data_IF_368751299963
#
_entry.id   IF_368751299963
#
_cell.length_a   1.000
_cell.length_b   1.000
_cell.length_c   1.000
_cell.angle_alpha   90.00
_cell.angle_beta   90.00
_cell.angle_gamma   90.00
#
_symmetry.space_group_name_H-M   'P 1'
#
loop_
_entity.id
_entity.type
_entity.pdbx_description
1 polymer ?
#
# COMPACT_ATOMS: atom_id res chain seq x y z
N UNK A 1 -22.60 21.55 -28.43
CA UNK A 1 -22.28 21.04 -27.07
C UNK A 1 -21.33 20.07 -26.93
N UNK A 2 -21.50 18.99 -27.54
CA UNK A 2 -20.81 17.71 -26.83
C UNK A 2 -19.20 17.97 -26.77
N UNK A 3 -18.34 19.01 -27.23
CA UNK A 3 -17.18 20.05 -27.22
C UNK A 3 -17.22 20.08 -25.67
N UNK A 4 -17.74 21.09 -25.32
CA UNK A 4 -17.54 21.20 -24.04
C UNK A 4 -17.88 19.86 -22.67
N UNK A 5 -19.37 19.13 -23.08
CA UNK A 5 -18.83 17.63 -22.19
C UNK A 5 -17.25 17.26 -22.53
N UNK A 6 -16.93 16.77 -23.71
CA UNK A 6 -15.56 16.24 -23.53
C UNK A 6 -14.23 17.03 -22.87
N UNK A 7 -14.43 18.07 -22.61
CA UNK A 7 -13.41 19.13 -22.22
C UNK A 7 -13.46 19.13 -20.60
N UNK A 8 -14.88 19.20 -20.22
CA UNK A 8 -15.26 18.56 -18.85
C UNK A 8 -14.67 17.44 -18.52
N UNK A 9 -15.11 16.24 -18.95
CA UNK A 9 -14.99 15.03 -18.42
C UNK A 9 -13.35 14.49 -18.55
N UNK A 10 -12.54 15.04 -19.80
CA UNK A 10 -11.09 15.37 -19.71
C UNK A 10 -10.58 15.77 -18.61
N UNK A 11 -11.14 17.18 -18.17
CA UNK A 11 -10.51 17.59 -17.04
C UNK A 11 -10.69 16.68 -15.23
N UNK A 12 -12.09 16.18 -15.50
CA UNK A 12 -12.31 15.48 -14.21
C UNK A 12 -10.86 13.91 -14.51
N UNK A 13 -11.07 13.37 -15.46
CA UNK A 13 -10.10 12.45 -15.84
C UNK A 13 -8.44 12.52 -15.33
N UNK A 14 -8.49 13.96 -15.74
CA UNK A 14 -6.95 14.44 -15.33
C UNK A 14 -6.89 14.70 -13.58
N UNK A 15 -8.06 15.25 -13.25
CA UNK A 15 -7.86 15.44 -11.80
C UNK A 15 -7.76 13.91 -11.21
N UNK A 16 -8.29 13.05 -10.99
CA UNK A 16 -8.22 11.37 -10.85
C UNK A 16 -7.40 10.63 -11.15
N UNK A 17 -6.51 11.26 -12.11
CA UNK A 17 -5.16 10.84 -12.06
C UNK A 17 -4.07 11.51 -11.20
N UNK A 18 -3.94 12.41 -11.14
CA UNK A 18 -3.38 13.45 -10.43
C UNK A 18 -3.54 12.87 -8.48
N UNK A 19 -4.83 12.55 -8.30
CA UNK A 19 -5.63 11.72 -7.05
C UNK A 19 -4.92 10.74 -6.89
N UNK A 20 -5.00 9.89 -8.03
CA UNK A 20 -4.22 8.55 -8.06
C UNK A 20 -3.06 8.36 -7.80
N UNK A 21 -2.31 9.28 -8.41
CA UNK A 21 -0.62 9.44 -8.17
C UNK A 21 -0.33 10.09 -6.89
N UNK A 22 -1.39 10.54 -6.83
CA UNK A 22 -1.23 11.27 -5.16
C UNK A 22 -1.42 10.17 -3.83
N UNK A 23 -2.10 9.48 -4.05
CA UNK A 23 -2.80 8.22 -3.06
C UNK A 23 -1.59 7.22 -3.17
N UNK A 24 -1.15 6.91 -4.72
CA UNK A 24 -0.20 5.35 -4.52
C UNK A 24 1.03 5.85 -3.84
N UNK A 25 1.83 7.27 -3.84
CA UNK A 25 3.08 7.97 -2.93
C UNK A 25 2.58 7.77 -1.58
N UNK A 26 1.25 8.08 -1.06
CA UNK A 26 1.42 8.14 0.65
C UNK A 26 1.21 6.49 0.41
N UNK A 27 0.47 5.71 -0.15
CA UNK A 27 0.54 4.28 0.02
C UNK A 27 1.95 3.52 -0.03
N UNK A 28 2.67 3.88 -0.40
CA UNK A 28 3.96 3.46 -0.53
C UNK A 28 4.50 4.01 0.53
N UNK A 29 4.41 5.20 1.04
CA UNK A 29 5.02 5.72 2.21
C UNK A 29 5.22 5.10 3.63
N UNK A 30 3.27 5.05 3.50
CA UNK A 30 3.01 4.13 4.76
C UNK A 30 3.54 2.67 4.89
N UNK A 31 3.49 1.96 3.68
CA UNK A 31 3.89 0.26 3.37
C UNK A 31 5.33 0.20 4.17
N UNK A 32 6.57 1.42 3.22
CA UNK A 32 7.64 1.69 3.55
C UNK A 32 7.80 1.50 5.28
N UNK A 33 7.07 2.68 6.15
CA UNK A 33 7.27 2.46 7.06
C UNK A 33 6.65 1.74 7.64
N UNK A 34 6.16 0.72 7.53
CA UNK A 34 5.62 -0.33 8.21
C UNK A 34 6.52 -1.41 8.28
N UNK A 35 7.48 -1.34 6.78
CA UNK A 35 8.16 -2.70 6.42
C UNK A 35 9.12 -2.31 7.49
N UNK A 36 9.42 -1.44 7.53
CA UNK A 36 10.85 -0.78 8.56
C UNK A 36 10.55 -1.00 9.83
N UNK A 37 9.59 -0.65 10.85
CA UNK A 37 9.05 -1.13 11.91
C UNK A 37 8.77 -2.33 11.74
N UNK A 38 8.49 -2.92 10.99
CA UNK A 38 8.34 -4.93 11.45
C UNK A 38 9.87 -5.41 11.16
N UNK A 39 11.00 -5.05 10.36
CA UNK A 39 11.94 -5.52 10.36
C UNK A 39 12.59 -5.06 12.13
N UNK A 40 12.69 -3.77 12.33
CA UNK A 40 13.08 -3.09 13.76
C UNK A 40 12.35 -4.56 14.86
N UNK A 41 11.05 -4.49 14.65
CA UNK A 41 10.50 -5.58 15.77
C UNK A 41 11.06 -6.70 15.83
N UNK A 42 11.58 -7.75 14.72
CA UNK A 42 11.52 -8.74 14.05
C UNK A 42 12.69 -9.52 15.11
N UNK A 43 13.88 -7.99 15.54
CA UNK A 43 15.42 -8.50 16.03
C UNK A 43 14.60 -8.24 17.80
N UNK A 44 13.68 -8.00 17.51
CA UNK A 44 13.16 -7.78 19.42
C UNK A 44 11.94 -8.95 20.12
N UNK A 45 11.62 -9.95 19.22
CA UNK A 45 10.19 -10.84 19.18
C UNK A 45 9.69 -11.14 20.96
N UNK A 46 10.71 -11.32 21.49
CA UNK A 46 10.52 -11.81 23.23
C UNK A 46 10.11 -10.82 23.90
N UNK A 47 9.91 -9.42 23.48
CA UNK A 47 9.56 -8.38 24.36
C UNK A 47 7.84 -8.08 24.00
N UNK A 48 6.80 -8.47 25.09
CA UNK A 48 5.41 -8.40 24.85
C UNK A 48 4.82 -7.16 24.22
N UNK A 49 5.52 -5.83 24.38
CA UNK A 49 5.22 -4.57 23.62
C UNK A 49 5.53 -5.02 22.56
N UNK A 50 7.08 -5.41 22.09
CA UNK A 50 6.70 -5.77 20.43
C UNK A 50 5.61 -6.78 19.54
N UNK A 51 5.24 -8.05 20.82
CA UNK A 51 4.56 -8.86 19.88
C UNK A 51 2.82 -7.98 19.57
N UNK A 52 2.56 -6.96 20.72
CA UNK A 52 1.62 -6.60 20.55
C UNK A 52 1.31 -5.38 19.05
N UNK A 53 2.78 -4.66 18.67
CA UNK A 53 3.16 -3.91 17.46
C UNK A 53 2.60 -4.85 16.24
N UNK A 54 3.79 -6.47 16.09
CA UNK A 54 3.29 -7.12 15.24
C UNK A 54 2.10 -7.70 14.82
N UNK A 55 1.38 -8.18 16.12
CA UNK A 55 -0.13 -8.11 15.74
C UNK A 55 -0.98 -7.07 14.90
N UNK A 56 -1.14 -5.78 15.08
CA UNK A 56 -1.34 -4.73 14.82
C UNK A 56 -0.60 -4.56 13.00
N UNK A 57 0.85 -5.13 13.01
CA UNK A 57 1.05 -5.11 11.61
C UNK A 57 0.55 -6.28 10.46
N UNK A 58 -0.15 -7.39 11.23
CA UNK A 58 -0.67 -8.70 10.66
C UNK A 58 -2.38 -8.32 11.35
N UNK A 59 -2.43 -7.66 11.26
CA UNK A 59 -3.97 -7.34 11.47
C UNK A 59 -4.78 -7.55 9.97
N UNK A 60 -5.50 -7.89 9.52
CA UNK A 60 -6.42 -7.95 8.24
C UNK A 60 -7.69 -7.44 8.74
N UNK A 61 -7.93 -6.44 7.94
CA UNK A 61 -9.57 -5.46 7.39
C UNK A 61 -9.96 -6.92 6.01
N UNK A 62 -11.51 -6.91 6.52
CA UNK A 62 -11.88 -7.17 5.36
C UNK A 62 -11.89 -6.84 3.61
N UNK A 63 -11.19 -7.21 3.28
CA UNK A 63 -10.47 -6.84 1.80
C UNK A 63 -9.10 -6.75 2.20
N UNK A 64 -8.04 -6.95 3.01
CA UNK A 64 -6.59 -6.78 2.48
C UNK A 64 -6.80 -8.47 3.24
N UNK A 65 -5.78 -8.91 2.35
CA UNK A 65 -4.95 -10.44 3.08
C UNK A 65 -3.73 -10.30 3.80
N UNK A 66 -3.71 -10.68 4.51
CA UNK A 66 -2.40 -10.77 5.64
C UNK A 66 -1.06 -11.65 4.35
N UNK A 67 -0.44 -10.82 5.10
CA UNK A 67 0.94 -10.44 3.93
C UNK A 67 1.39 -12.10 3.86
N UNK A 68 1.06 -12.89 2.64
CA UNK A 68 2.07 -14.20 2.20
C UNK A 68 3.37 -14.18 2.87
N UNK A 69 3.67 -15.51 3.89
CA UNK A 69 5.09 -15.22 4.38
C UNK A 69 5.86 -15.34 3.20
N UNK A 70 6.88 -14.29 2.94
CA UNK A 70 7.60 -14.05 1.93
C UNK A 70 8.65 -15.53 1.50
N UNK A 71 7.97 -15.86 0.45
CA UNK A 71 8.30 -16.94 -0.02
C UNK A 71 8.15 -17.32 -1.60
N UNK A 72 8.94 -16.38 -2.19
CA UNK A 72 8.86 -16.19 -3.63
C UNK A 72 8.37 -15.14 -4.17
N UNK A 73 8.46 -13.95 -4.12
CA UNK A 73 8.00 -13.16 -5.48
C UNK A 73 8.65 -13.66 -6.43
N UNK A 74 8.80 -14.61 -7.32
CA UNK A 74 9.25 -14.75 -8.55
C UNK A 74 8.80 -13.25 -9.11
N UNK A 75 9.72 -12.69 -9.81
CA UNK A 75 9.49 -11.50 -10.62
C UNK A 75 9.02 -12.25 -12.03
N UNK A 76 7.74 -12.01 -12.19
CA UNK A 76 7.57 -12.28 -13.43
C UNK A 76 7.29 -11.53 -14.66
N UNK A 77 8.80 -11.35 -15.13
CA UNK A 77 8.55 -10.00 -16.33
C UNK A 77 7.84 -10.60 -17.42
N UNK A 78 6.98 -9.94 -17.12
CA UNK A 78 6.08 -10.14 -18.18
C UNK A 78 6.72 -9.38 -19.76
N UNK A 79 6.86 -10.04 -20.62
CA UNK A 79 7.26 -9.78 -22.23
C UNK A 79 6.43 -8.86 -22.98
#
# INVERSE_FOLDING_TARGET
>A
DNGAKIAELTQQINELRLTVEGLEKERDFYFGKLRDIEVTCQENEDNEVIKNVMDILYATEDGFAPPEEDGNVEEEEEY
#
